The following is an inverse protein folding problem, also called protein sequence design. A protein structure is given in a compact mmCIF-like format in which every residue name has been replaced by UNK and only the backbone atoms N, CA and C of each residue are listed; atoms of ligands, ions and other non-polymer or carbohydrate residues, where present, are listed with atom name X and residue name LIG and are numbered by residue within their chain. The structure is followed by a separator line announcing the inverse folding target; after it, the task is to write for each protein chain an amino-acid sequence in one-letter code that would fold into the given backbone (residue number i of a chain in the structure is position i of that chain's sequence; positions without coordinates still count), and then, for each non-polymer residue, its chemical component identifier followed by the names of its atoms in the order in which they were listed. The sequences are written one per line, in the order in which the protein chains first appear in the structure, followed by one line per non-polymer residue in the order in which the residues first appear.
data_IF_760166549271
#
_entry.id   IF_760166549271
#
_cell.length_a   1.000
_cell.length_b   1.000
_cell.length_c   1.000
_cell.angle_alpha   90.00
_cell.angle_beta   90.00
_cell.angle_gamma   90.00
#
_symmetry.space_group_name_H-M   'P 1'
#
loop_
_entity.id
_entity.type
_entity.pdbx_description
1 polymer ?
#
# COMPACT_ATOMS: atom_id res chain seq x y z
N UNK A 1 11.30 14.73 -16.20
CA UNK A 1 12.86 14.55 -16.32
C UNK A 1 12.59 14.95 -14.58
N UNK A 2 11.73 13.79 -13.88
CA UNK A 2 11.22 14.06 -12.43
C UNK A 2 10.89 12.64 -11.81
N UNK A 3 12.07 11.77 -12.26
CA UNK A 3 11.82 10.05 -11.60
C UNK A 3 13.74 10.07 -11.57
N UNK A 4 14.44 9.03 -11.09
CA UNK A 4 15.40 8.83 -10.27
C UNK A 4 15.70 9.89 -9.42
N UNK A 5 15.10 9.92 -8.02
CA UNK A 5 16.82 9.63 -6.84
C UNK A 5 15.44 8.90 -6.03
N UNK A 6 16.56 7.67 -6.17
CA UNK A 6 16.97 6.71 -5.11
C UNK A 6 16.36 6.49 -3.92
N UNK A 7 16.03 5.66 -3.96
CA UNK A 7 15.47 4.54 -2.89
C UNK A 7 16.07 4.73 -1.55
N UNK A 8 15.26 5.42 -0.67
CA UNK A 8 16.74 5.22 0.84
C UNK A 8 15.39 3.81 1.29
N UNK A 9 16.04 3.09 1.83
CA UNK A 9 15.34 2.09 2.26
C UNK A 9 15.00 2.17 3.48
N UNK A 10 13.91 1.94 4.75
CA UNK A 10 13.38 1.88 5.44
C UNK A 10 12.40 3.32 6.09
N UNK A 11 11.42 3.06 6.80
CA UNK A 11 10.30 3.96 7.29
C UNK A 11 9.52 5.36 6.77
N UNK A 12 9.67 5.33 5.60
CA UNK A 12 8.46 6.65 4.98
C UNK A 12 7.34 6.17 5.66
N UNK A 13 6.45 6.72 6.26
CA UNK A 13 5.27 6.56 6.56
C UNK A 13 4.14 6.50 5.33
N UNK A 14 4.47 6.95 4.42
CA UNK A 14 4.20 6.79 2.93
C UNK A 14 5.36 6.86 1.89
N UNK A 15 4.90 5.50 0.88
CA UNK A 15 6.08 4.55 0.27
C UNK A 15 6.07 5.45 -0.91
N UNK A 16 5.23 6.48 -1.19
CA UNK A 16 4.51 7.42 -2.61
C UNK A 16 5.09 8.88 -2.28
N UNK A 17 5.44 9.01 -1.50
CA UNK A 17 6.06 10.32 -1.03
C UNK A 17 8.08 10.72 -0.38
N UNK A 18 8.28 11.21 -1.68
CA UNK A 18 9.93 11.72 -1.64
C UNK A 18 9.78 12.34 0.20
N UNK A 19 11.13 11.76 0.78
CA UNK A 19 11.28 12.32 2.41
C UNK A 19 11.75 13.81 2.55
N UNK A 20 11.47 14.63 2.88
CA UNK A 20 12.17 16.12 3.42
C UNK A 20 13.62 15.83 2.90
N UNK A 21 14.37 16.84 1.77
CA UNK A 21 15.79 16.99 1.30
C UNK A 21 15.84 18.04 2.92
N UNK A 22 16.43 17.71 4.03
CA UNK A 22 16.78 18.89 4.52
C UNK A 22 17.84 20.09 4.60
N UNK A 23 17.55 20.28 3.21
CA UNK A 23 18.19 21.69 2.56
C UNK A 23 17.49 23.05 2.83
N UNK A 24 18.25 24.14 3.58
CA UNK A 24 17.86 25.34 4.11
C UNK A 24 16.85 26.04 2.67
N UNK A 25 17.40 25.26 1.46
CA UNK A 25 16.91 26.36 0.10
C UNK A 25 15.35 25.12 -0.60
N UNK A 26 14.56 25.45 -0.41
CA UNK A 26 13.33 25.09 -1.24
C UNK A 26 12.06 24.49 -0.15
N UNK A 27 12.28 24.80 0.94
CA UNK A 27 11.22 23.54 1.86
C UNK A 27 10.06 24.34 1.88
N UNK A 28 9.67 25.86 1.11
CA UNK A 28 8.11 26.05 0.88
C UNK A 28 7.54 25.54 -0.23
N UNK A 29 8.27 24.88 -1.21
CA UNK A 29 7.51 24.56 -1.94
C UNK A 29 7.35 22.89 -2.01
N UNK A 30 8.03 22.23 -1.35
CA UNK A 30 7.97 21.09 -0.62
C UNK A 30 6.80 20.88 0.14
N UNK A 31 6.60 21.85 1.51
CA UNK A 31 5.94 22.16 2.20
C UNK A 31 4.62 21.71 1.80
N UNK A 32 4.25 22.59 0.79
CA UNK A 32 2.80 23.13 -0.13
C UNK A 32 2.61 21.55 -1.10
N UNK A 33 3.48 20.74 -1.82
CA UNK A 33 2.78 19.54 -2.44
C UNK A 33 2.64 18.58 -1.25
N UNK A 34 3.42 18.17 0.24
CA UNK A 34 3.53 17.96 0.94
C UNK A 34 1.81 18.22 1.73
N UNK A 35 1.54 19.06 1.49
CA UNK A 35 0.43 19.44 2.21
C UNK A 35 -1.28 19.15 1.09
N UNK A 36 -0.51 18.89 0.16
CA UNK A 36 -1.74 18.63 -1.08
C UNK A 36 -1.45 16.88 -1.20
N UNK A 37 -0.45 16.06 -0.64
CA UNK A 37 -0.17 15.00 -0.76
C UNK A 37 -1.50 14.30 -0.13
N UNK A 38 -2.33 14.66 0.92
CA UNK A 38 -3.00 13.78 1.65
C UNK A 38 -4.22 13.83 0.65
N UNK A 39 -4.20 15.01 0.25
CA UNK A 39 -5.49 14.74 -0.95
C UNK A 39 -5.39 14.35 -1.84
N UNK A 40 -3.91 14.31 -2.82
CA UNK A 40 -3.98 13.19 -4.33
C UNK A 40 -4.13 11.64 -3.33
N UNK A 41 -3.30 11.61 -2.41
CA UNK A 41 -3.42 9.87 -1.83
C UNK A 41 -5.29 10.01 -1.61
N UNK A 42 -5.57 10.44 -0.84
CA UNK A 42 -7.21 10.35 -0.66
C UNK A 42 -7.88 9.84 -2.08
N UNK A 43 -7.63 10.99 -3.23
CA UNK A 43 -8.05 10.41 -4.61
C UNK A 43 -7.70 9.80 -5.41
N UNK A 44 -6.92 9.13 -5.43
CA UNK A 44 -5.63 7.93 -5.49
C UNK A 44 -6.25 6.47 -5.40
N UNK A 45 -6.09 5.68 -6.36
CA UNK A 45 -6.00 3.92 -6.40
C UNK A 45 -4.66 3.67 -6.55
N UNK A 46 -3.92 2.54 -6.28
CA UNK A 46 -2.49 1.97 -6.80
C UNK A 46 -2.75 1.18 -7.56
N UNK A 47 -2.29 0.78 -8.81
CA UNK A 47 -2.25 0.06 -9.62
C UNK A 47 -0.84 -0.88 -9.25
N UNK A 48 -0.94 -1.93 -8.97
CA UNK A 48 0.59 -2.78 -8.67
C UNK A 48 0.83 -3.53 -10.10
N UNK A 49 2.28 -3.22 -10.07
CA UNK A 49 2.80 -3.92 -10.89
C UNK A 49 4.33 -4.64 -10.27
N UNK A 50 5.13 -4.22 -10.34
CA UNK A 50 6.45 -5.05 -9.14
C UNK A 50 5.90 -4.91 -7.74
N UNK A 51 5.29 -4.29 -7.51
CA UNK A 51 4.81 -4.05 -5.57
C UNK A 51 5.51 -3.91 -5.08
N UNK A 52 6.46 -2.95 -5.58
CA UNK A 52 7.73 -2.79 -4.55
C UNK A 52 7.49 -1.06 -3.50
N UNK A 53 6.29 -0.52 -4.03
CA UNK A 53 5.66 0.67 -3.35
C UNK A 53 4.42 0.91 -3.04
N UNK A 54 3.88 -0.96 -3.19
CA UNK A 54 2.38 -0.50 -2.75
C UNK A 54 2.21 -1.19 -1.58
N UNK A 55 2.05 -0.63 -0.29
CA UNK A 55 1.97 -1.12 0.75
C UNK A 55 0.31 -1.89 1.36
N UNK A 56 0.52 -2.99 1.45
CA UNK A 56 -0.68 -4.51 1.18
C UNK A 56 -2.11 -3.65 1.93
N UNK A 57 -1.19 -3.13 3.41
CA UNK A 57 -2.69 -2.81 3.79
C UNK A 57 -2.90 -1.20 3.92
N UNK A 58 -1.95 -0.36 3.66
CA UNK A 58 -2.03 1.07 4.04
C UNK A 58 -2.58 1.50 2.23
N UNK A 59 -2.37 0.97 1.15
CA UNK A 59 -2.78 1.33 0.10
C UNK A 59 -4.03 0.97 -0.54
N UNK A 60 -4.96 1.59 -1.45
CA UNK A 60 -5.93 1.23 -2.23
C UNK A 60 -5.24 0.58 -3.17
N UNK A 61 -5.12 -0.83 -3.19
CA UNK A 61 -4.74 -1.39 -4.66
C UNK A 61 -5.90 -2.33 -4.62
N UNK A 62 -6.75 -2.84 -4.15
CA UNK A 62 -7.38 -3.48 -4.42
C UNK A 62 -8.93 -3.14 -4.71
N UNK A 63 -9.56 -3.61 -5.81
CA UNK A 63 -10.82 -3.01 -6.00
C UNK A 63 -12.00 -3.12 -5.09
N UNK A 64 -12.12 -3.62 -3.97
CA UNK A 64 -12.98 -3.87 -2.81
C UNK A 64 -12.69 -2.44 -1.78
N UNK A 65 -11.46 -1.35 -2.24
CA UNK A 65 -11.49 -0.73 -1.33
C UNK A 65 -9.98 -0.99 -0.57
N UNK A 66 -9.45 0.16 0.94
CA UNK A 66 -8.63 -0.30 1.56
C UNK A 66 -8.58 -1.86 2.68
N UNK A 67 -7.82 -2.49 2.12
CA UNK A 67 -7.87 -3.92 3.32
C UNK A 67 -7.67 -3.56 4.70
N UNK A 68 -6.91 -2.24 4.97
CA UNK A 68 -7.07 -2.69 6.51
C UNK A 68 -8.29 -2.00 7.10
N UNK A 69 -8.87 -1.27 6.48
CA UNK A 69 -10.24 -0.60 7.26
C UNK A 69 -11.55 -2.12 6.74
N UNK A 70 -11.32 -2.62 5.71
CA UNK A 70 -12.10 -4.04 5.66
C UNK A 70 -11.97 -5.05 6.63
N UNK A 71 -10.75 -5.12 7.24
CA UNK A 71 -10.16 -6.16 7.93
C UNK A 71 -9.41 -5.92 8.96
N UNK A 72 -10.26 -5.44 9.91
CA UNK A 72 -9.04 -4.16 10.99
C UNK A 72 -8.92 -5.24 12.13
N UNK A 73 -9.70 -6.65 12.23
CA UNK A 73 -9.81 -7.34 12.81
C UNK A 73 -8.04 -8.32 12.70
N UNK A 74 -8.06 -8.37 11.18
CA UNK A 74 -6.91 -9.62 10.50
C UNK A 74 -5.89 -8.79 10.41
N UNK A 75 -5.65 -7.09 10.17
CA UNK A 75 -4.68 -6.47 10.12
C UNK A 75 -4.03 -6.52 11.81
N UNK A 76 -5.00 -6.36 12.74
CA UNK A 76 -4.46 -6.55 13.77
C UNK A 76 -3.75 -7.58 14.28
N UNK A 77 -3.90 -8.76 13.53
CA UNK A 77 -3.25 -10.32 13.73
C UNK A 77 -1.92 -10.35 13.36
N UNK A 78 -2.19 -9.55 11.97
CA UNK A 78 -0.84 -9.73 11.09
C UNK A 78 0.65 -8.95 11.84
N UNK A 79 1.80 -9.61 11.42
CA UNK A 79 2.85 -8.54 11.63
C UNK A 79 3.44 -8.03 10.46
N UNK A 80 2.76 -8.40 9.11
CA UNK A 80 3.43 -7.95 8.02
C UNK A 80 2.81 -6.39 7.77
N UNK A 81 2.15 -5.92 8.46
CA UNK A 81 0.81 -4.43 8.67
C UNK A 81 1.87 -2.83 7.90
N UNK A 82 2.94 -3.38 7.86
CA UNK A 82 3.68 -2.12 6.95
C UNK A 82 4.41 -2.94 5.73
N UNK A 83 4.55 -3.99 5.64
CA UNK A 83 5.12 -4.82 4.34
C UNK A 83 3.95 -4.54 3.40
N UNK A 84 5.03 -4.12 2.34
CA UNK A 84 5.06 -4.04 0.80
C UNK A 84 4.21 -4.72 0.22
N UNK A 85 3.52 -5.24 -1.42
CA UNK A 85 3.18 -6.59 -1.73
C UNK A 85 4.21 -7.45 -2.44
N UNK A 86 5.33 -6.69 -2.93
CA UNK A 86 6.10 -7.52 -3.40
C UNK A 86 7.24 -8.51 -2.06
N UNK A 87 6.61 -7.92 -0.69
CA UNK A 87 7.51 -8.32 0.27
C UNK A 87 6.26 -9.84 0.36
N UNK A 88 5.77 -9.54 0.51
CA UNK A 88 4.37 -10.58 0.79
C UNK A 88 4.16 -11.80 0.02
N UNK A 89 4.34 -11.13 -0.96
CA UNK A 89 3.95 -11.89 -2.91
C UNK A 89 5.21 -13.26 -2.83
N UNK A 90 4.87 -14.24 -2.93
CA UNK A 90 5.63 -15.01 -3.23
C UNK A 90 5.50 -16.18 -4.33
N UNK A 91 6.47 -16.79 -5.19
CA UNK A 91 6.11 -18.33 -5.88
C UNK A 91 4.67 -18.85 -5.77
N UNK A 92 4.79 -19.35 -4.05
CA UNK A 92 3.83 -20.11 -3.49
C UNK A 92 2.52 -19.28 -3.54
N UNK A 93 2.24 -17.89 -3.17
CA UNK A 93 1.17 -17.15 -3.46
C UNK A 93 1.57 -15.94 -1.96
N UNK A 94 0.26 -15.35 -1.49
CA UNK A 94 0.29 -14.94 -0.14
C UNK A 94 1.01 -15.04 0.83
N UNK A 95 2.26 -14.99 1.46
CA UNK A 95 2.93 -15.25 2.75
C UNK A 95 2.87 -14.28 3.80
N UNK A 96 1.61 -14.62 4.52
CA UNK A 96 1.06 -13.99 5.63
C UNK A 96 1.47 -14.52 7.13
N UNK A 97 1.69 -13.93 7.62
CA UNK A 97 2.53 -14.25 9.48
C UNK A 97 1.46 -13.78 10.19
N UNK A 98 0.98 -14.53 11.06
CA UNK A 98 -0.05 -14.21 12.05
C UNK A 98 0.64 -13.94 13.59
N UNK A 99 0.78 -13.26 14.49
CA UNK A 99 1.43 -13.21 15.82
C UNK A 99 0.90 -14.21 16.39
N UNK A 100 -0.60 -14.66 16.35
CA UNK A 100 -0.83 -16.25 17.12
C UNK A 100 -1.38 -16.94 16.23
N UNK A 101 -1.77 -18.05 16.64
CA UNK A 101 -2.73 -19.12 16.32
C UNK A 101 -4.13 -18.58 16.03
N UNK A 102 -5.28 -18.84 15.37
CA UNK A 102 -6.41 -18.46 14.88
C UNK A 102 -7.20 -18.91 15.99
N UNK A 103 -8.33 -18.22 16.42
CA UNK A 103 -8.99 -19.26 17.30
C UNK A 103 -10.78 -19.31 16.15
N UNK A 104 -11.25 -20.27 16.45
CA UNK A 104 -12.37 -20.80 15.99
C UNK A 104 -13.17 -19.57 14.97
N UNK A 105 -13.23 -18.51 15.89
CA UNK A 105 -14.21 -17.71 15.79
C UNK A 105 -13.66 -16.13 14.49
N UNK A 106 -12.57 -16.56 14.32
CA UNK A 106 -11.35 -15.84 13.23
C UNK A 106 -11.50 -16.47 12.11
N UNK A 107 -11.53 -17.54 11.97
CA UNK A 107 -11.02 -19.04 10.80
C UNK A 107 -11.94 -18.46 9.60
N UNK A 108 -13.26 -17.82 10.03
CA UNK A 108 -14.44 -17.89 8.87
C UNK A 108 -13.60 -16.34 8.54
N UNK A 109 -13.24 -15.37 9.43
CA UNK A 109 -12.67 -14.06 8.47
C UNK A 109 -11.63 -14.19 7.41
N UNK A 110 -10.79 -14.64 8.57
CA UNK A 110 -9.65 -14.81 7.54
C UNK A 110 -9.87 -15.59 6.44
N UNK A 111 -10.99 -16.73 6.13
CA UNK A 111 -11.04 -17.79 4.88
C UNK A 111 -11.71 -16.28 3.78
N UNK A 112 -12.56 -15.52 4.28
CA UNK A 112 -13.13 -14.05 3.17
C UNK A 112 -11.83 -13.43 2.74
N UNK A 113 -11.44 -12.88 3.88
CA UNK A 113 -10.21 -12.36 3.41
C UNK A 113 -9.12 -12.60 2.46
N UNK A 114 -8.69 -14.13 2.92
CA UNK A 114 -7.91 -14.91 1.49
C UNK A 114 -8.80 -15.18 0.18
N UNK A 115 -10.07 -15.33 0.14
CA UNK A 115 -10.77 -15.41 -0.75
C UNK A 115 -10.90 -14.00 -1.85
N UNK A 116 -10.50 -12.71 -0.83
CA UNK A 116 -10.88 -11.77 -1.79
C UNK A 116 -9.39 -11.51 -2.38
N UNK A 117 -8.52 -11.66 -1.14
CA UNK A 117 -7.14 -11.33 -1.99
C UNK A 117 -6.82 -12.79 -2.84
N UNK A 118 -7.66 -13.33 -3.03
CA UNK A 118 -6.72 -14.64 -3.71
C UNK A 118 -7.18 -14.52 -5.27
N UNK A 119 -7.83 -13.33 -5.84
CA UNK A 119 -7.96 -13.14 -7.30
C UNK A 119 -6.44 -12.18 -7.58
N UNK A 120 -5.63 -11.96 -7.11
CA UNK A 120 -4.24 -11.14 -7.33
C UNK A 120 -3.56 -12.11 -8.49
N UNK A 121 -3.17 -11.37 -9.62
CA UNK A 121 -2.74 -12.28 -10.92
C UNK A 121 -1.15 -12.19 -10.47
N UNK A 122 -0.74 -11.65 -9.23
CA UNK A 122 0.87 -11.39 -8.79
C UNK A 122 1.07 -10.24 -9.68
N UNK A 123 2.45 -10.00 -9.56
CA UNK A 123 3.01 -9.37 -9.68
C UNK A 123 3.92 -9.12 -11.04
N UNK A 124 3.74 -7.43 -11.60
CA UNK A 124 4.20 -7.25 -13.40
C UNK A 124 5.52 -6.96 -13.09
N UNK A 125 6.62 -6.85 -14.39
CA UNK A 125 7.87 -6.15 -14.44
C UNK A 125 7.91 -4.68 -14.12
N UNK A 126 6.76 -3.85 -14.62
CA UNK A 126 6.25 -2.56 -14.82
C UNK A 126 6.52 -1.83 -12.85
N UNK A 127 6.78 -1.12 -12.82
CA UNK A 127 6.63 -0.31 -11.39
C UNK A 127 4.99 0.26 -10.90
N UNK A 128 4.83 0.21 -9.88
CA UNK A 128 4.00 0.24 -9.35
C UNK A 128 3.35 1.77 -9.87
N UNK A 129 2.08 2.03 -9.78
CA UNK A 129 1.45 3.46 -10.38
C UNK A 129 -0.21 4.12 -9.43
N UNK A 130 0.51 5.08 -9.45
CA UNK A 130 -0.70 5.78 -8.81
C UNK A 130 -2.03 5.98 -10.41
N UNK A 131 -3.36 6.07 -9.58
CA UNK A 131 -4.61 6.57 -10.68
C UNK A 131 -5.42 7.06 -10.20
N UNK A 132 -5.41 8.32 -10.99
CA UNK A 132 -6.87 9.15 -10.06
C UNK A 132 -8.17 7.93 -10.02
N UNK A 133 -8.36 8.38 -9.11
CA UNK A 133 -10.17 8.08 -8.93
C UNK A 133 -11.13 9.01 -9.50
N UNK A 134 -11.34 8.91 -11.02
CA UNK A 134 -12.21 10.23 -11.49
C UNK A 134 -13.01 11.07 -10.63
N UNK A 135 -12.74 12.34 -10.71
CA UNK A 135 -13.67 13.14 -9.86
C UNK A 135 -14.79 13.30 -10.96
N UNK A 136 -16.15 11.95 -10.36
CA UNK A 136 -17.47 12.48 -10.54
C UNK A 136 -17.86 14.24 -11.01
N UNK A 137 -17.69 14.93 -11.45
CA UNK A 137 -18.26 16.62 -12.02
C UNK A 137 -19.16 16.53 -12.92
N UNK A 138 -20.08 15.40 -12.98
CA UNK A 138 -21.47 16.36 -13.31
C UNK A 138 -22.29 17.86 -13.22
#
# INVERSE_FOLDING_TARGET
MWKRVVGAKNEAEDSWMIKDVTSPYGVSLWRSIRELWEEVKFNSKVKVGNGNWTKFWKDEWHESGNLELLFPDIYNLVLSQQRTIAEIWTTQGWNFQFRRHLNDWEVMRVAEFLNIVGNFNGLQAEEDALWWKGSSKG
#
